data_IF_266506721812
#
_entry.id   IF_266506721812
#
_cell.length_a   1.000
_cell.length_b   1.000
_cell.length_c   1.000
_cell.angle_alpha   90.00
_cell.angle_beta   90.00
_cell.angle_gamma   90.00
#
_symmetry.space_group_name_H-M   'P 1'
#
loop_
_entity.id
_entity.type
_entity.pdbx_description
1 polymer ?
#
# COMPACT_ATOMS: atom_id res chain seq x y z
N UNK A 1 -2.59 -11.45 -8.16
CA UNK A 1 -2.15 -10.34 -8.73
C UNK A 1 -2.66 -9.75 -9.65
N UNK A 2 -2.77 -8.48 -10.28
CA UNK A 2 -4.10 -7.75 -11.48
C UNK A 2 -3.79 -7.48 -12.74
N UNK A 3 -2.30 -8.64 -12.87
CA UNK A 3 -1.99 -9.03 -14.25
C UNK A 3 -1.90 -10.64 -14.38
N UNK A 4 -2.44 -11.04 -15.72
CA UNK A 4 -2.35 -12.84 -15.92
C UNK A 4 -1.48 -12.85 -17.04
N UNK A 5 -0.71 -11.48 -17.61
CA UNK A 5 0.01 -12.14 -18.51
C UNK A 5 1.53 -11.60 -17.63
N UNK A 6 2.50 -12.28 -18.28
CA UNK A 6 3.74 -12.44 -17.56
C UNK A 6 4.37 -10.84 -18.60
N UNK A 7 4.35 -10.58 -19.15
CA UNK A 7 5.00 -9.74 -19.64
C UNK A 7 4.43 -8.44 -19.28
N UNK A 8 3.42 -8.06 -19.23
CA UNK A 8 2.11 -6.93 -18.16
C UNK A 8 2.81 -6.64 -17.01
N UNK A 9 2.84 -8.01 -16.15
CA UNK A 9 3.56 -8.03 -15.16
C UNK A 9 4.35 -6.98 -14.68
N UNK A 10 5.71 -8.18 -15.76
CA UNK A 10 6.79 -7.73 -16.04
C UNK A 10 7.05 -6.30 -15.98
N UNK A 11 6.58 -5.32 -17.20
CA UNK A 11 6.60 -4.45 -17.01
C UNK A 11 6.30 -3.48 -16.12
N UNK A 12 4.86 -3.21 -15.52
CA UNK A 12 4.68 -2.78 -14.38
C UNK A 12 5.52 -2.84 -12.91
N UNK A 13 6.46 -4.26 -13.06
CA UNK A 13 7.31 -3.81 -12.00
C UNK A 13 8.50 -2.90 -12.19
N UNK A 14 8.82 -3.02 -13.43
CA UNK A 14 9.48 -2.31 -14.16
C UNK A 14 9.95 -0.59 -14.06
N UNK A 15 8.15 -0.39 -14.12
CA UNK A 15 7.65 1.22 -14.32
C UNK A 15 7.91 1.89 -12.85
N UNK A 16 7.85 0.32 -11.70
CA UNK A 16 8.26 1.29 -10.50
C UNK A 16 9.21 0.87 -10.19
N UNK A 17 10.56 0.97 -10.66
CA UNK A 17 11.83 0.79 -10.57
C UNK A 17 12.53 -0.28 -9.90
N UNK A 18 11.73 -1.31 -10.15
CA UNK A 18 12.53 -2.33 -9.36
C UNK A 18 13.17 -3.23 -10.24
N UNK A 19 14.15 -3.55 -9.69
CA UNK A 19 15.19 -4.05 -10.84
C UNK A 19 15.08 -5.65 -10.82
N UNK A 20 14.61 -6.04 -11.89
CA UNK A 20 13.99 -7.42 -12.12
C UNK A 20 15.43 -8.36 -12.19
N UNK A 21 16.66 -8.13 -12.63
CA UNK A 21 17.70 -8.66 -12.68
C UNK A 21 18.77 -9.16 -11.16
N UNK A 22 18.04 -8.56 -10.37
CA UNK A 22 18.75 -8.50 -9.11
C UNK A 22 17.69 -9.20 -8.26
N UNK A 23 18.02 -10.71 -7.96
CA UNK A 23 17.56 -11.44 -7.31
C UNK A 23 18.55 -11.99 -5.99
N UNK A 24 17.97 -11.84 -4.28
CA UNK A 24 18.58 -12.74 -3.56
C UNK A 24 17.65 -13.48 -2.30
N UNK A 25 17.96 -13.57 -1.68
CA UNK A 25 17.86 -14.71 -0.66
C UNK A 25 17.55 -13.75 0.58
N UNK A 26 16.48 -13.42 1.23
CA UNK A 26 16.33 -12.56 2.40
C UNK A 26 15.65 -13.29 4.00
N UNK A 27 15.72 -12.65 4.88
CA UNK A 27 14.64 -13.35 5.95
C UNK A 27 13.79 -11.47 6.42
N UNK A 28 12.29 -12.13 6.74
CA UNK A 28 11.39 -11.22 6.64
C UNK A 28 10.96 -11.42 7.77
N UNK A 29 10.74 -11.11 9.16
CA UNK A 29 10.34 -11.54 10.20
C UNK A 29 11.06 -13.17 10.56
N UNK A 30 10.10 -13.91 10.30
CA UNK A 30 10.34 -15.22 10.50
C UNK A 30 10.66 -16.22 9.39
N UNK A 31 10.47 -15.52 8.34
CA UNK A 31 10.08 -16.11 7.13
C UNK A 31 11.46 -15.79 5.99
N UNK A 32 11.31 -17.34 5.07
CA UNK A 32 12.62 -16.69 4.17
C UNK A 32 12.02 -16.65 3.18
N UNK A 33 12.85 -15.28 2.34
CA UNK A 33 11.71 -14.83 0.96
C UNK A 33 12.78 -14.68 -0.08
N UNK A 34 12.54 -14.71 -1.29
CA UNK A 34 12.97 -14.80 -2.27
C UNK A 34 12.71 -12.94 -2.63
N UNK A 35 14.10 -12.10 -2.41
CA UNK A 35 13.85 -10.09 -3.20
C UNK A 35 14.58 -9.81 -4.01
N UNK A 36 13.57 -9.63 -4.83
CA UNK A 36 13.35 -9.01 -6.10
C UNK A 36 13.73 -7.60 -6.69
N UNK A 37 14.49 -6.81 -7.06
CA UNK A 37 15.11 -5.80 -6.59
C UNK A 37 16.30 -5.38 -6.05
N UNK A 38 16.74 -5.82 -5.22
CA UNK A 38 17.63 -5.52 -4.02
C UNK A 38 18.56 -6.58 -4.18
N UNK A 39 19.80 -6.24 -3.40
CA UNK A 39 20.38 -7.38 -2.84
C UNK A 39 20.66 -7.13 -1.12
N UNK A 40 19.88 -8.45 -0.85
CA UNK A 40 19.79 -8.30 0.30
C UNK A 40 20.59 -8.01 1.96
N UNK A 41 21.00 -7.12 2.79
CA UNK A 41 19.68 -6.44 3.16
C UNK A 41 19.21 -5.03 2.67
N UNK A 42 19.44 -4.70 1.68
CA UNK A 42 19.36 -3.19 1.12
C UNK A 42 17.49 -3.46 0.82
N UNK A 43 17.44 -2.23 1.80
CA UNK A 43 15.48 -1.80 1.56
C UNK A 43 15.67 -0.68 1.50
N UNK A 44 17.08 0.33 0.73
CA UNK A 44 16.86 1.84 0.17
C UNK A 44 16.65 1.69 -1.10
N UNK A 45 15.69 0.57 -1.95
CA UNK A 45 15.03 0.63 -3.38
C UNK A 45 14.32 -0.32 -3.31
N UNK A 46 13.03 0.01 -4.60
CA UNK A 46 12.26 -0.80 -4.89
C UNK A 46 12.40 -2.41 -5.57
N UNK A 47 11.40 -2.95 -4.37
CA UNK A 47 11.59 -4.37 -4.29
C UNK A 47 10.52 -5.40 -4.05
N UNK A 48 10.25 -6.65 -3.96
CA UNK A 48 9.34 -7.16 -3.52
C UNK A 48 9.96 -8.36 -3.09
N UNK A 49 9.33 -8.89 -1.79
CA UNK A 49 9.25 -10.31 -1.17
C UNK A 49 8.65 -11.25 -1.31
N UNK A 50 9.13 -12.26 -1.61
CA UNK A 50 8.29 -13.22 -1.94
C UNK A 50 8.35 -13.90 -1.17
N UNK A 51 7.73 -15.32 -0.43
CA UNK A 51 8.02 -16.03 0.57
C UNK A 51 8.20 -17.16 -0.22
N UNK A 52 9.37 -18.23 0.41
CA UNK A 52 9.96 -19.06 -0.75
C UNK A 52 9.51 -20.18 -0.29
N UNK A 53 8.56 -20.77 0.49
CA UNK A 53 8.04 -21.76 0.36
C UNK A 53 6.16 -21.92 -0.32
N UNK A 54 5.70 -20.90 -0.32
CA UNK A 54 4.44 -20.60 -0.50
C UNK A 54 4.35 -19.58 -1.76
N UNK A 55 5.52 -19.35 -2.25
CA UNK A 55 5.64 -18.00 -3.58
C UNK A 55 4.51 -16.70 -3.39
N UNK A 56 4.68 -16.72 -2.54
CA UNK A 56 3.28 -15.43 -2.02
C UNK A 56 4.35 -14.37 -1.27
N UNK A 57 4.09 -12.97 -2.26
CA UNK A 57 3.96 -11.95 -1.67
C UNK A 57 4.15 -11.48 0.12
N UNK A 58 4.69 -11.01 0.19
CA UNK A 58 4.71 -10.40 2.19
C UNK A 58 5.10 -9.63 2.17
N UNK A 59 5.92 -9.01 1.20
CA UNK A 59 6.33 -7.23 1.58
C UNK A 59 6.45 -6.75 -0.02
N UNK A 60 6.19 -5.55 -0.26
CA UNK A 60 6.60 -4.79 -1.39
C UNK A 60 6.98 -3.45 -0.88
N UNK A 61 8.27 -2.28 -1.35
CA UNK A 61 8.46 -1.22 -0.87
C UNK A 61 8.81 -1.01 -2.45
N UNK A 62 7.80 0.28 -2.15
CA UNK A 62 7.71 1.32 -3.89
C UNK A 62 8.60 2.61 -2.89
N UNK A 63 8.49 3.63 -4.24
CA UNK A 63 9.03 4.91 -4.37
C UNK A 63 7.51 5.21 -3.98
N UNK A 64 7.73 6.51 -3.13
CA UNK A 64 6.23 7.27 -2.73
C UNK A 64 6.14 8.27 -3.79
N UNK A 65 5.72 8.62 -4.16
CA UNK A 65 5.30 10.05 -4.65
C UNK A 65 5.49 10.83 -6.17
N UNK A 66 6.20 9.58 -6.72
CA UNK A 66 6.91 9.40 -8.05
C UNK A 66 7.55 10.63 -8.76
N UNK A 67 8.28 11.05 -7.50
CA UNK A 67 9.35 12.16 -7.62
C UNK A 67 10.88 11.62 -7.48
N UNK A 68 12.14 11.94 -7.21
CA UNK A 68 13.24 11.78 -6.52
C UNK A 68 13.52 12.17 -5.70
N UNK A 69 13.77 11.57 -4.65
CA UNK A 69 13.91 11.88 -3.12
C UNK A 69 13.08 11.68 -2.46
N UNK A 70 11.26 11.09 -3.00
CA UNK A 70 10.34 10.50 -2.31
C UNK A 70 10.67 9.82 -1.38
N UNK A 71 9.78 9.77 -0.11
CA UNK A 71 10.21 8.52 0.93
C UNK A 71 9.97 7.11 0.22
N UNK A 72 10.38 5.73 0.66
CA UNK A 72 9.71 4.80 0.80
C UNK A 72 8.50 4.30 0.94
N UNK A 73 7.40 3.72 0.85
CA UNK A 73 6.19 3.54 0.89
C UNK A 73 6.32 1.86 1.29
N UNK A 74 5.97 1.26 1.99
CA UNK A 74 6.30 -0.26 2.30
C UNK A 74 4.29 -0.54 2.22
N UNK A 75 4.45 -1.81 1.78
CA UNK A 75 3.19 -2.52 1.64
C UNK A 75 3.26 -4.42 2.06
N UNK A 76 2.99 -4.51 3.45
CA UNK A 76 2.88 -6.00 3.92
C UNK A 76 1.33 -6.98 3.93
N UNK A 77 1.69 -7.69 3.25
CA UNK A 77 0.49 -8.67 3.16
C UNK A 77 0.73 -9.79 4.12
N UNK A 78 -0.78 -10.32 5.03
CA UNK A 78 -0.23 -11.32 6.24
C UNK A 78 -1.62 -11.88 6.23
N UNK A 79 -1.83 -13.08 6.84
CA UNK A 79 -2.77 -13.47 7.34
C UNK A 79 -3.64 -14.10 6.00
N UNK A 80 -2.97 -15.17 5.04
CA UNK A 80 -3.23 -15.71 3.82
C UNK A 80 -4.69 -16.78 3.72
N UNK A 81 -5.57 -16.34 3.19
CA UNK A 81 -6.36 -17.43 3.43
C UNK A 81 -6.71 -18.18 2.52
N UNK A 82 -7.44 -19.52 2.24
CA UNK A 82 -8.46 -20.10 0.89
C UNK A 82 -9.28 -19.14 0.51
N UNK A 83 -9.71 -18.53 -0.40
CA UNK A 83 -11.14 -18.44 -1.12
C UNK A 83 -11.84 -19.42 -1.35
N UNK A 84 -11.72 -20.16 -2.57
CA UNK A 84 -12.11 -20.95 -3.26
C UNK A 84 -11.11 -22.41 -3.59
N UNK A 85 -11.92 -23.43 -2.67
CA UNK A 85 -11.73 -24.75 -3.02
C UNK A 85 -10.27 -25.08 -2.75
N UNK A 86 -9.67 -23.92 -1.71
CA UNK A 86 -7.94 -23.97 -1.67
C UNK A 86 -7.10 -23.47 -3.20
N UNK A 87 -7.96 -23.34 -3.96
CA UNK A 87 -7.50 -22.38 -5.03
C UNK A 87 -6.61 -20.95 -5.27
N UNK A 88 -7.13 -20.44 -4.57
CA UNK A 88 -6.93 -18.95 -4.88
C UNK A 88 -6.31 -18.50 -3.34
N UNK A 89 -5.72 -18.13 -2.78
CA UNK A 89 -4.78 -17.33 -1.74
C UNK A 89 -5.26 -16.10 -1.60
N UNK A 90 -5.64 -15.54 -0.80
CA UNK A 90 -5.69 -13.82 -0.79
C UNK A 90 -5.12 -13.35 0.65
N UNK A 91 -4.07 -12.32 1.13
CA UNK A 91 -3.95 -11.97 1.71
C UNK A 91 -4.96 -10.76 2.70
N UNK A 92 -5.18 -11.78 4.36
CA UNK A 92 -7.07 -10.82 4.74
C UNK A 92 -6.23 -9.74 5.45
N UNK A 93 -4.87 -9.50 5.94
CA UNK A 93 -4.57 -8.56 6.02
C UNK A 93 -3.37 -7.78 5.43
N UNK A 94 -3.55 -6.56 4.72
CA UNK A 94 -2.78 -5.69 4.04
C UNK A 94 -2.70 -4.34 5.13
N UNK A 95 -1.15 -4.51 5.29
CA UNK A 95 -0.62 -3.39 6.07
C UNK A 95 0.07 -2.24 5.27
N UNK A 96 0.07 -0.66 4.92
CA UNK A 96 0.60 0.16 4.39
C UNK A 96 1.51 0.93 5.05
N UNK A 97 2.21 1.40 5.30
CA UNK A 97 3.25 1.95 6.07
C UNK A 97 4.46 3.50 4.85
N UNK A 98 4.01 4.22 5.68
CA UNK A 98 5.01 5.57 4.87
C UNK A 98 6.20 5.93 6.10
N UNK A 99 7.77 5.96 5.77
CA UNK A 99 8.17 6.42 6.54
C UNK A 99 8.68 5.38 7.92
N UNK A 100 8.54 3.57 7.50
CA UNK A 100 8.59 2.98 8.88
C UNK A 100 7.33 2.78 9.11
N UNK A 101 6.20 4.11 9.23
CA UNK A 101 4.63 3.63 10.31
C UNK A 101 3.74 3.39 9.70
N UNK A 102 2.80 2.74 10.03
CA UNK A 102 1.61 2.29 9.66
C UNK A 102 0.44 3.44 9.31
N UNK A 103 -0.17 3.75 7.95
CA UNK A 103 -0.53 4.66 7.75
C UNK A 103 -2.06 4.26 7.65
N UNK A 104 -2.12 2.78 6.94
CA UNK A 104 -3.52 2.17 6.57
C UNK A 104 -3.23 0.91 6.71
N UNK A 105 -4.43 0.14 7.20
CA UNK A 105 -4.59 -1.41 7.60
C UNK A 105 -6.21 -1.55 6.67
N UNK A 106 -5.98 -2.68 5.62
CA UNK A 106 -7.05 -3.21 5.28
C UNK A 106 -6.65 -4.54 5.79
N UNK A 107 -8.16 -4.93 6.28
CA UNK A 107 -8.90 -6.25 6.95
C UNK A 107 -10.07 -6.61 6.16
N UNK A 108 -10.09 -8.09 5.73
CA UNK A 108 -10.73 -8.77 4.71
C UNK A 108 -12.00 -9.36 5.92
N UNK A 109 -13.71 -8.39 5.50
CA UNK A 109 -14.27 -9.12 6.78
C UNK A 109 -15.14 -10.27 5.98
N UNK A 110 -15.74 -10.25 4.09
CA UNK A 110 -16.25 -10.85 4.09
C UNK A 110 -15.73 -10.95 2.45
N UNK A 111 -16.23 -12.09 1.83
CA UNK A 111 -16.09 -12.27 0.67
C UNK A 111 -16.90 -12.99 -0.36
N UNK A 112 -17.76 -13.41 -1.73
CA UNK A 112 -18.33 -14.50 -1.76
C UNK A 112 -17.36 -14.29 -3.74
N UNK A 113 -17.39 -15.49 -3.85
CA UNK A 113 -16.39 -16.28 -4.95
C UNK A 113 -17.94 -15.94 -6.23
N UNK A 114 -16.89 -15.26 -7.26
CA UNK A 114 -17.48 -15.26 -8.60
C UNK A 114 -19.06 -14.70 -8.47
N UNK A 115 -19.33 -13.87 -7.72
CA UNK A 115 -20.81 -13.50 -7.50
C UNK A 115 -20.97 -12.70 -8.54
N UNK A 116 -22.24 -12.87 -9.36
CA UNK A 116 -23.27 -11.98 -10.55
C UNK A 116 -23.06 -10.80 -10.40
N UNK A 117 -22.05 -10.32 -10.89
CA UNK A 117 -22.40 -8.32 -10.48
C UNK A 117 -23.26 -7.75 -11.61
N UNK A 118 -23.77 -6.99 -11.60
CA UNK A 118 -24.58 -6.29 -12.24
C UNK A 118 -23.62 -5.39 -13.61
N UNK A 119 -23.73 -5.54 -14.68
CA UNK A 119 -22.91 -4.67 -15.75
C UNK A 119 -23.19 -3.21 -15.39
N UNK A 120 -24.05 -2.83 -14.94
CA UNK A 120 -24.03 -1.27 -14.88
C UNK A 120 -23.13 -1.32 -13.60
N UNK A 121 -22.71 -1.33 -12.91
CA UNK A 121 -21.84 -1.34 -12.07
C UNK A 121 -20.44 -0.64 -12.55
N UNK A 122 -20.54 -1.12 -13.98
CA UNK A 122 -19.36 -0.85 -15.07
C UNK A 122 -19.57 0.42 -16.11
N UNK A 123 -20.81 0.64 -16.14
CA UNK A 123 -20.82 1.72 -17.29
C UNK A 123 -21.25 2.93 -16.35
N UNK A 124 -20.06 3.84 -17.07
CA UNK A 124 -19.62 4.86 -16.62
C UNK A 124 -20.70 6.09 -16.87
N UNK A 125 -21.00 5.54 -17.94
CA UNK A 125 -22.49 6.54 -18.39
C UNK A 125 -23.41 6.71 -16.95
N UNK A 126 -23.82 5.22 -16.87
CA UNK A 126 -24.93 4.97 -15.74
C UNK A 126 -24.21 5.62 -14.69
N UNK A 127 -22.75 5.22 -14.16
CA UNK A 127 -22.53 6.17 -12.53
C UNK A 127 -22.16 7.33 -12.54
N UNK A 128 -22.48 7.97 -13.67
CA UNK A 128 -22.50 9.25 -13.84
C UNK A 128 -24.05 9.95 -13.27
N UNK A 129 -24.90 9.11 -13.41
CA UNK A 129 -25.96 9.01 -13.28
C UNK A 129 -26.36 9.67 -11.82
N UNK A 130 -26.13 8.19 -11.03
CA UNK A 130 -26.41 7.70 -10.21
C UNK A 130 -25.86 8.12 -9.11
N UNK A 131 -24.35 8.50 -8.89
CA UNK A 131 -23.70 9.30 -8.42
C UNK A 131 -23.07 10.96 -8.49
N UNK A 132 -24.05 11.52 -8.01
CA UNK A 132 -23.36 12.79 -7.54
C UNK A 132 -22.09 12.76 -7.42
N UNK A 133 -20.89 13.88 -8.29
CA UNK A 133 -19.75 14.35 -8.26
C UNK A 133 -19.88 14.56 -6.65
N UNK A 134 -19.16 14.43 -5.47
CA UNK A 134 -19.04 15.17 -3.90
C UNK A 134 -18.69 16.34 -4.87
N UNK A 135 -18.93 17.51 -4.60
CA UNK A 135 -18.71 18.50 -4.69
C UNK A 135 -17.19 19.03 -4.18
N UNK A 136 -16.35 19.17 -4.84
CA UNK A 136 -15.05 19.19 -4.35
C UNK A 136 -15.01 20.07 -3.52
N UNK A 137 -14.13 19.37 -1.89
CA UNK A 137 -14.89 19.68 -0.65
C UNK A 137 -13.82 21.18 -0.76
N UNK A 138 -14.87 22.19 -0.66
CA UNK A 138 -13.89 23.70 -0.56
C UNK A 138 -12.84 23.48 0.01
N UNK A 139 -11.74 23.72 -0.01
CA UNK A 139 -11.31 23.30 1.08
C UNK A 139 -11.70 24.31 2.24
N UNK A 140 -11.98 23.22 3.67
CA UNK A 140 -12.47 24.64 5.35
C UNK A 140 -11.67 25.28 5.16
N UNK A 141 -12.43 26.54 5.17
CA UNK A 141 -11.45 27.86 5.31
C UNK A 141 -10.18 27.70 6.45
N UNK A 142 -9.54 27.44 6.75
CA UNK A 142 -8.15 27.14 7.46
C UNK A 142 -8.64 28.14 8.81
N UNK A 143 -8.58 27.07 9.68
CA UNK A 143 -8.95 28.04 11.34
C UNK A 143 -7.91 28.74 11.10
N UNK A 144 -8.11 29.81 10.84
CA UNK A 144 -6.87 31.09 11.27
C UNK A 144 -6.42 31.08 13.21
N UNK A 145 -7.19 29.79 13.43
CA UNK A 145 -7.13 30.42 15.39
C UNK A 145 -6.22 29.43 15.86
N UNK A 146 -6.41 27.89 15.62
CA UNK A 146 -5.84 26.43 16.08
C UNK A 146 -4.38 27.00 16.87
N UNK A 147 -3.23 27.20 15.12
CA UNK A 147 -2.36 27.63 15.48
C UNK A 147 -1.90 28.34 16.37
N UNK A 148 -2.14 29.45 16.49
CA UNK A 148 -1.99 30.62 17.64
C UNK A 148 -2.06 30.32 19.03
N UNK A 149 -3.07 29.45 18.87
CA UNK A 149 -3.53 29.30 20.31
C UNK A 149 -2.58 27.98 20.96
N UNK A 150 -1.85 27.04 20.07
CA UNK A 150 -1.11 26.00 20.33
C UNK A 150 0.26 26.64 20.42
N UNK A 151 0.44 27.67 19.77
CA UNK A 151 2.10 28.61 20.10
C UNK A 151 1.74 29.59 21.17
N UNK A 152 0.55 29.59 22.04
CA UNK A 152 0.31 30.36 22.92
C UNK A 152 0.52 29.95 24.09
N UNK A 153 -0.49 28.52 24.33
CA UNK A 153 0.00 27.35 24.86
C UNK A 153 1.45 27.06 25.52
N UNK A 154 2.11 27.10 24.32
CA UNK A 154 3.40 26.34 23.94
C UNK A 154 4.54 27.69 24.84
N UNK A 155 4.08 28.89 24.85
CA UNK A 155 4.90 29.73 25.26
C UNK A 155 4.53 30.41 26.85
N UNK A 156 3.30 30.00 27.07
CA UNK A 156 2.97 29.99 28.50
C UNK A 156 3.30 28.95 28.96
N UNK A 157 3.49 27.36 28.53
CA UNK A 157 4.48 26.56 29.55
C UNK A 157 6.32 26.99 29.69
N UNK A 158 6.29 27.35 28.43
CA UNK A 158 8.06 27.50 29.00
C UNK A 158 8.25 28.78 29.80
N UNK A 159 7.16 29.59 29.89
CA UNK A 159 7.20 30.47 31.00
C UNK A 159 7.64 30.27 32.47
N UNK A 160 7.09 28.87 32.54
CA UNK A 160 6.53 28.73 34.19
C UNK A 160 7.74 28.01 34.63
N UNK A 161 8.67 27.65 34.10
CA UNK A 161 10.16 26.65 34.12
C UNK A 161 11.14 27.37 34.45
N UNK A 162 10.91 28.63 33.88
CA UNK A 162 12.21 29.95 34.07
C UNK A 162 12.15 30.52 35.30
#
# INVERSE_FOLDING_TARGET
MLYREKELLLHSLGEQDINLDVVSLGRYKDKFAYVIGAKYPDESVPQIWIEKNTFRPIRYVLKGGGFDGAPLEEIEYSDYKALDKKKWWYPTRIVFYQNGRPDRVYVLKSYTVNPNLSEQLFDIAYLKTVYKPIASTQQSPSPTSEVDDVKKAIRDFTKIFE
#
